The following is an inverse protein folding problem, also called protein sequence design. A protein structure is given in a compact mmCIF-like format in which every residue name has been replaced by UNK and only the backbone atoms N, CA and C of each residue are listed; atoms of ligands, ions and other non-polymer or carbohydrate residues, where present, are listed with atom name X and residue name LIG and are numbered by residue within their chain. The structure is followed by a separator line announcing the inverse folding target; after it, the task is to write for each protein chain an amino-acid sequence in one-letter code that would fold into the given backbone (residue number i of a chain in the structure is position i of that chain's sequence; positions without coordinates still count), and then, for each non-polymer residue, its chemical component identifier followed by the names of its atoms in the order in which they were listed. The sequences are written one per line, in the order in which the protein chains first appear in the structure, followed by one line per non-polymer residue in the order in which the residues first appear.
data_IF_875972239745
#
_entry.id   IF_875972239745
#
_cell.length_a   1.000
_cell.length_b   1.000
_cell.length_c   1.000
_cell.angle_alpha   90.00
_cell.angle_beta   90.00
_cell.angle_gamma   90.00
#
_symmetry.space_group_name_H-M   'P 1'
#
loop_
_entity.id
_entity.type
_entity.pdbx_description
1 polymer ?
#
# COMPACT_ATOMS: atom_id res chain seq x y z
N UNK A 1 -38.52 34.46 -20.03
CA UNK A 1 -37.58 34.95 -18.58
C UNK A 1 -37.11 33.67 -17.95
N UNK A 2 -36.34 32.97 -18.31
CA UNK A 2 -35.29 32.11 -18.54
C UNK A 2 -34.43 31.99 -17.12
N UNK A 3 -34.32 31.57 -16.27
CA UNK A 3 -33.58 31.49 -15.22
C UNK A 3 -32.98 29.95 -15.57
N UNK A 4 -31.71 29.33 -15.82
CA UNK A 4 -30.92 29.39 -15.22
C UNK A 4 -29.86 28.37 -14.54
N UNK A 5 -29.32 27.46 -15.53
CA UNK A 5 -28.11 26.49 -15.24
C UNK A 5 -27.95 26.14 -13.63
N UNK A 6 -28.98 24.54 -14.12
CA UNK A 6 -27.89 23.58 -13.31
C UNK A 6 -26.83 23.33 -13.14
N UNK A 7 -26.03 23.74 -12.30
CA UNK A 7 -24.46 23.67 -12.07
C UNK A 7 -23.96 21.58 -11.72
N UNK A 8 -23.89 21.06 -12.92
CA UNK A 8 -22.97 20.02 -13.04
C UNK A 8 -21.73 20.48 -12.72
N UNK A 9 -21.79 19.25 -11.01
CA UNK A 9 -19.62 19.36 -10.70
C UNK A 9 -19.02 18.76 -11.75
N UNK A 10 -17.93 19.66 -12.27
CA UNK A 10 -16.96 19.51 -13.18
C UNK A 10 -16.28 18.24 -12.39
N UNK A 11 -15.85 17.51 -13.08
CA UNK A 11 -15.31 16.34 -12.48
C UNK A 11 -13.92 17.09 -12.84
N UNK A 12 -13.01 17.30 -11.73
CA UNK A 12 -11.45 17.79 -12.00
C UNK A 12 -10.90 16.84 -12.75
N UNK A 13 -9.58 17.37 -13.88
CA UNK A 13 -8.93 16.11 -14.74
C UNK A 13 -8.22 15.93 -13.68
N UNK A 14 -7.59 16.09 -12.65
CA UNK A 14 -6.69 15.57 -11.70
C UNK A 14 -6.79 14.13 -11.46
N UNK A 15 -8.33 14.02 -11.35
CA UNK A 15 -8.23 12.36 -11.30
C UNK A 15 -8.23 11.33 -11.99
N UNK A 16 -8.07 11.67 -13.41
CA UNK A 16 -7.48 11.22 -14.57
C UNK A 16 -5.95 10.93 -14.92
N UNK A 17 -5.35 11.98 -14.01
CA UNK A 17 -3.69 12.05 -13.99
C UNK A 17 -2.99 11.12 -12.97
N UNK A 18 -4.02 10.43 -12.09
CA UNK A 18 -3.65 9.60 -10.72
C UNK A 18 -3.73 8.29 -11.69
N UNK A 19 -4.36 7.59 -12.36
CA UNK A 19 -4.55 6.04 -12.83
C UNK A 19 -3.62 6.01 -13.63
N UNK A 20 -3.23 7.60 -14.90
CA UNK A 20 -2.05 7.32 -15.75
C UNK A 20 -0.20 7.09 -15.46
N UNK A 21 -0.43 8.19 -13.78
CA UNK A 21 0.43 8.20 -13.15
C UNK A 21 1.20 6.32 -12.74
N UNK A 22 -0.27 5.77 -11.98
CA UNK A 22 0.82 4.78 -11.88
C UNK A 22 0.84 3.31 -12.56
N UNK A 23 0.23 3.84 -14.13
CA UNK A 23 0.06 2.66 -15.05
C UNK A 23 1.85 3.01 -15.58
N UNK A 24 1.97 4.09 -15.86
CA UNK A 24 3.44 4.82 -16.57
C UNK A 24 4.41 3.78 -15.98
N UNK A 25 4.70 4.44 -14.16
CA UNK A 25 5.74 3.95 -13.67
C UNK A 25 5.79 2.21 -13.65
N UNK A 26 4.79 1.32 -14.30
CA UNK A 26 4.78 -0.01 -14.06
C UNK A 26 5.25 -0.42 -15.21
N UNK A 27 4.80 0.66 -16.84
CA UNK A 27 5.47 -0.17 -17.84
C UNK A 27 7.04 0.57 -17.96
N UNK A 28 7.64 1.20 -17.30
CA UNK A 28 9.03 1.93 -17.30
C UNK A 28 9.72 0.64 -16.73
N UNK A 29 9.18 0.13 -15.70
CA UNK A 29 10.09 -1.10 -14.98
C UNK A 29 10.17 -2.77 -15.71
N UNK A 30 8.99 -2.62 -16.31
CA UNK A 30 8.94 -4.03 -17.75
C UNK A 30 9.99 -3.82 -18.91
N UNK A 31 10.16 -3.07 -18.95
CA UNK A 31 10.70 -2.10 -20.40
C UNK A 31 12.48 -2.21 -20.20
N UNK A 32 12.76 -2.20 -18.79
CA UNK A 32 13.76 -2.16 -18.33
C UNK A 32 14.84 -3.18 -18.14
N UNK A 33 14.19 -4.64 -17.78
CA UNK A 33 14.48 -5.90 -17.82
C UNK A 33 15.18 -6.52 -19.02
N UNK A 34 15.06 -5.96 -20.40
CA UNK A 34 14.50 -7.15 -21.34
C UNK A 34 15.81 -6.66 -22.36
N UNK A 35 17.09 -5.95 -21.74
CA UNK A 35 18.20 -5.93 -22.73
C UNK A 35 19.27 -5.25 -21.84
N UNK A 36 20.44 -6.40 -21.70
CA UNK A 36 21.26 -6.56 -21.36
C UNK A 36 22.09 -7.97 -22.14
N UNK A 37 23.55 -8.13 -22.69
CA UNK A 37 24.07 -8.81 -23.45
C UNK A 37 24.65 -9.76 -21.85
N UNK A 38 25.17 -11.01 -22.98
CA UNK A 38 25.80 -11.98 -21.73
C UNK A 38 27.64 -12.28 -21.91
N UNK A 39 27.94 -12.49 -20.73
CA UNK A 39 29.12 -13.13 -20.28
C UNK A 39 29.09 -13.94 -19.55
N UNK A 40 29.75 -14.87 -19.05
CA UNK A 40 29.14 -15.91 -18.32
C UNK A 40 30.07 -15.54 -17.13
N UNK A 41 30.86 -15.09 -17.00
CA UNK A 41 31.60 -14.13 -14.99
C UNK A 41 30.61 -13.42 -14.44
N UNK A 42 29.11 -12.92 -14.91
CA UNK A 42 28.23 -12.46 -14.64
C UNK A 42 27.11 -13.01 -14.17
N UNK A 43 27.43 -14.41 -14.21
CA UNK A 43 26.25 -15.60 -14.01
C UNK A 43 26.14 -15.77 -12.44
N UNK A 44 27.46 -15.91 -12.06
CA UNK A 44 27.87 -16.53 -10.39
C UNK A 44 27.45 -15.25 -9.61
N UNK A 45 27.63 -13.76 -10.28
CA UNK A 45 27.36 -12.48 -9.01
C UNK A 45 25.86 -12.60 -9.38
N UNK A 46 25.11 -12.57 -10.45
CA UNK A 46 23.59 -12.22 -11.00
C UNK A 46 22.80 -13.78 -9.87
N UNK A 47 23.24 -14.65 -9.81
CA UNK A 47 22.58 -15.79 -8.50
C UNK A 47 23.31 -15.25 -7.35
N UNK A 48 23.85 -14.58 -7.25
CA UNK A 48 24.08 -13.92 -5.61
C UNK A 48 23.21 -12.78 -5.40
N UNK A 49 23.29 -11.91 -6.03
CA UNK A 49 22.18 -10.80 -6.09
C UNK A 49 20.93 -10.83 -6.02
N UNK A 50 20.40 -11.48 -7.18
CA UNK A 50 19.18 -12.32 -7.13
C UNK A 50 18.49 -12.86 -6.18
N UNK A 51 19.15 -13.70 -5.27
CA UNK A 51 19.26 -14.74 -3.84
C UNK A 51 19.14 -13.69 -3.09
N UNK A 52 20.22 -12.30 -2.50
CA UNK A 52 19.63 -11.31 -1.64
C UNK A 52 18.78 -10.53 -2.05
N UNK A 53 18.08 -10.12 -3.28
CA UNK A 53 17.16 -9.26 -3.81
C UNK A 53 15.40 -10.55 -3.16
N UNK A 54 15.55 -11.72 -3.09
CA UNK A 54 14.91 -12.69 -2.90
C UNK A 54 14.40 -12.52 -1.25
N UNK A 55 15.28 -12.56 -0.67
CA UNK A 55 15.55 -12.67 0.37
C UNK A 55 15.13 -11.03 1.50
N UNK A 56 15.79 -10.45 0.76
CA UNK A 56 15.21 -8.56 1.48
C UNK A 56 13.77 -9.11 0.85
N UNK A 57 13.45 -8.98 -0.08
CA UNK A 57 12.18 -9.53 -0.40
C UNK A 57 11.28 -10.00 0.90
N UNK A 58 11.43 -11.16 1.17
CA UNK A 58 10.80 -12.31 2.28
C UNK A 58 11.11 -11.53 3.46
N UNK A 59 11.82 -11.02 3.92
CA UNK A 59 12.34 -9.82 5.04
C UNK A 59 11.17 -8.62 5.22
N UNK A 60 11.12 -8.00 3.79
CA UNK A 60 10.53 -6.99 4.57
C UNK A 60 8.72 -7.23 3.75
N UNK A 61 8.90 -8.04 3.58
CA UNK A 61 7.11 -9.10 3.14
C UNK A 61 6.76 -9.81 4.80
N UNK A 62 7.57 -10.25 5.77
CA UNK A 62 7.71 -10.79 6.77
C UNK A 62 7.34 -9.48 8.21
N UNK A 63 8.34 -8.32 7.90
CA UNK A 63 7.68 -7.03 8.39
C UNK A 63 6.57 -6.50 8.26
N UNK A 64 6.43 -6.37 7.49
CA UNK A 64 4.88 -5.81 6.87
C UNK A 64 3.71 -6.68 7.41
N UNK A 65 3.65 -8.00 7.13
CA UNK A 65 2.83 -8.36 8.03
C UNK A 65 2.85 -8.48 9.26
N UNK A 66 4.31 -8.38 9.70
CA UNK A 66 4.07 -8.45 11.38
C UNK A 66 3.80 -6.74 11.95
N UNK A 67 3.84 -6.22 11.03
CA UNK A 67 3.57 -4.55 11.89
C UNK A 67 1.73 -4.83 11.40
N UNK A 68 0.99 -4.78 10.65
CA UNK A 68 0.04 -4.95 9.90
C UNK A 68 -0.49 -5.91 10.92
N UNK A 69 -0.33 -7.65 11.23
CA UNK A 69 -1.06 -8.05 12.25
C UNK A 69 -0.70 -7.30 13.96
N UNK A 70 0.17 -6.76 13.87
CA UNK A 70 0.15 -5.72 14.97
C UNK A 70 -1.15 -4.15 15.80
N UNK A 71 -0.94 -4.12 13.90
CA UNK A 71 -2.03 -3.06 14.16
C UNK A 71 -3.16 -2.77 14.02
N UNK A 72 -3.96 -4.41 13.10
CA UNK A 72 -5.04 -4.61 13.96
C UNK A 72 -5.80 -5.05 14.74
N UNK A 73 -4.83 -5.46 15.80
CA UNK A 73 -5.50 -5.44 17.07
C UNK A 73 -5.20 -4.55 18.12
N UNK A 74 -4.39 -3.43 18.26
CA UNK A 74 -4.77 -2.05 18.15
C UNK A 74 -5.39 -1.33 18.27
N UNK A 75 -5.91 -1.29 16.79
CA UNK A 75 -6.80 -0.14 16.57
C UNK A 75 -8.65 -1.65 17.06
N UNK A 76 -8.47 -2.70 17.16
CA UNK A 76 -9.48 -3.20 17.71
C UNK A 76 -9.63 -2.66 19.66
N UNK A 77 -8.42 -2.57 19.72
CA UNK A 77 -8.06 -2.27 21.15
C UNK A 77 -8.57 -0.72 21.67
N UNK A 78 -8.43 -0.36 20.55
CA UNK A 78 -8.76 1.21 20.83
C UNK A 78 -10.12 2.05 20.43
N UNK A 79 -10.90 0.91 19.42
CA UNK A 79 -12.43 1.15 19.04
C UNK A 79 -13.20 0.87 20.44
N UNK A 80 -12.75 -0.68 21.33
CA UNK A 80 -13.11 -1.30 22.45
C UNK A 80 -12.86 -0.45 23.60
N UNK A 81 -12.17 0.46 23.68
CA UNK A 81 -11.57 1.58 24.69
C UNK A 81 -12.55 2.61 24.46
N UNK A 82 -12.48 3.24 23.50
CA UNK A 82 -13.35 4.44 23.09
C UNK A 82 -15.16 4.29 23.25
N UNK A 83 -15.44 2.56 22.61
CA UNK A 83 -17.00 2.72 22.87
C UNK A 83 -17.38 2.10 24.02
N UNK A 84 -16.37 2.33 25.19
CA UNK A 84 -16.87 1.87 26.31
C UNK A 84 -17.06 -0.03 26.54
N UNK A 85 -16.52 -0.36 26.01
CA UNK A 85 -16.94 -1.92 25.56
C UNK A 85 -15.72 -3.31 26.09
N UNK A 86 -16.26 -3.84 26.41
CA UNK A 86 -14.93 -5.18 26.64
C UNK A 86 -14.14 -5.43 25.58
N UNK A 87 -12.82 -5.88 25.97
CA UNK A 87 -12.02 -6.33 24.78
C UNK A 87 -11.71 -7.61 24.98
N UNK A 88 -12.27 -8.31 24.13
CA UNK A 88 -12.70 -9.50 23.75
C UNK A 88 -11.33 -10.30 22.91
N UNK A 89 -11.03 -11.54 23.13
CA UNK A 89 -9.78 -11.98 22.27
C UNK A 89 -10.04 -12.40 21.39
N UNK A 90 -11.15 -12.91 20.21
CA UNK A 90 -12.35 -12.80 19.18
C UNK A 90 -11.59 -12.04 18.71
N UNK A 91 -12.08 -11.07 19.23
CA UNK A 91 -12.08 -9.40 18.00
C UNK A 91 -10.40 -8.85 17.89
N UNK A 92 -9.82 -9.16 19.19
CA UNK A 92 -8.27 -8.93 18.78
C UNK A 92 -7.53 -10.07 17.66
N UNK A 93 -8.01 -11.29 17.70
CA UNK A 93 -7.75 -11.98 16.68
C UNK A 93 -8.30 -11.62 14.92
N UNK A 94 -9.66 -11.09 15.56
CA UNK A 94 -10.32 -10.91 14.14
C UNK A 94 -9.40 -9.45 13.37
N UNK A 95 -9.11 -8.57 14.53
CA UNK A 95 -8.07 -7.55 13.96
C UNK A 95 -6.91 -8.00 13.41
N UNK A 96 -5.95 -9.04 13.95
CA UNK A 96 -4.41 -9.37 13.58
C UNK A 96 -5.34 -9.84 11.88
N UNK A 97 -5.87 -11.04 11.66
CA UNK A 97 -6.39 -12.05 10.52
C UNK A 97 -6.40 -10.50 9.51
N UNK A 98 -7.43 -9.33 10.20
CA UNK A 98 -7.66 -8.17 8.76
C UNK A 98 -5.75 -7.95 8.04
N UNK A 99 -5.26 -7.58 9.30
CA UNK A 99 -3.87 -6.87 8.69
C UNK A 99 -2.78 -7.79 8.44
N UNK A 100 -2.83 -9.14 8.78
CA UNK A 100 -2.54 -9.99 8.21
C UNK A 100 -2.86 -10.19 6.44
N UNK A 101 -4.09 -10.58 6.30
CA UNK A 101 -4.86 -10.45 5.03
C UNK A 101 -4.66 -9.17 4.24
N UNK A 102 -4.33 -8.12 4.92
CA UNK A 102 -3.78 -6.63 3.81
C UNK A 102 -2.70 -7.11 3.14
N UNK A 103 -2.20 -7.31 4.08
CA UNK A 103 -0.31 -7.32 3.68
C UNK A 103 -0.06 -8.78 3.13
N UNK A 104 -0.45 -10.07 3.84
CA UNK A 104 -0.43 -11.21 2.34
C UNK A 104 -0.81 -10.76 0.79
N UNK A 105 -2.21 -10.35 0.87
CA UNK A 105 -2.43 -10.11 -0.41
C UNK A 105 -1.42 -9.33 -0.75
N UNK A 106 -0.96 -8.01 -0.51
CA UNK A 106 -0.02 -7.17 -1.33
C UNK A 106 1.48 -7.82 -1.21
N UNK A 107 1.95 -8.38 -0.58
CA UNK A 107 3.22 -9.83 -0.84
C UNK A 107 3.03 -10.37 -1.88
N UNK A 108 1.98 -11.50 -1.66
CA UNK A 108 1.76 -11.88 -2.43
C UNK A 108 1.55 -11.28 -4.31
N UNK A 109 0.99 -10.14 -4.40
CA UNK A 109 0.98 -9.71 -5.69
C UNK A 109 1.91 -9.40 -5.31
N UNK A 110 2.95 -8.74 -5.52
CA UNK A 110 4.30 -8.00 -5.40
C UNK A 110 5.49 -9.18 -5.70
N UNK A 111 5.11 -10.61 -5.22
CA UNK A 111 5.98 -11.79 -5.73
C UNK A 111 5.55 -11.63 -6.49
N UNK A 112 4.22 -12.12 -7.57
CA UNK A 112 3.94 -12.51 -8.44
C UNK A 112 4.40 -11.58 -9.23
N UNK A 113 4.62 -10.66 -9.41
CA UNK A 113 4.98 -9.41 -10.13
C UNK A 113 6.31 -9.66 -10.76
N UNK A 114 7.23 -10.86 -10.12
CA UNK A 114 8.46 -11.30 -10.64
C UNK A 114 8.27 -12.51 -11.45
N UNK A 115 6.81 -12.88 -11.71
CA UNK A 115 6.90 -14.09 -12.50
C UNK A 115 6.46 -13.94 -13.93
N UNK A 116 6.65 -13.01 -14.48
CA UNK A 116 6.44 -12.35 -15.70
C UNK A 116 4.81 -12.69 -16.51
N UNK A 117 3.84 -12.39 -15.15
CA UNK A 117 2.29 -12.83 -15.76
C UNK A 117 2.06 -12.42 -17.57
N UNK A 118 1.09 -12.73 -17.63
CA UNK A 118 0.47 -12.39 -19.00
C UNK A 118 -0.31 -10.71 -18.27
N UNK A 119 -0.77 -9.87 -19.48
CA UNK A 119 -1.20 -8.69 -18.63
C UNK A 119 -2.47 -8.79 -18.61
N UNK A 120 -3.14 -10.00 -19.02
CA UNK A 120 -4.87 -9.85 -18.08
C UNK A 120 -4.09 -10.00 -16.95
N UNK A 121 -4.14 -11.32 -16.68
CA UNK A 121 -3.78 -11.60 -15.12
C UNK A 121 -3.01 -10.65 -13.89
N UNK A 122 -2.25 -9.82 -14.96
CA UNK A 122 -1.21 -8.77 -13.62
C UNK A 122 -2.66 -7.70 -13.29
N UNK A 123 -3.33 -7.24 -14.69
CA UNK A 123 -4.22 -6.26 -14.44
C UNK A 123 -5.41 -6.74 -13.25
N UNK A 124 -5.77 -7.97 -13.17
CA UNK A 124 -6.86 -8.89 -11.93
C UNK A 124 -6.25 -8.85 -10.78
N UNK A 125 -4.63 -9.10 -10.57
CA UNK A 125 -4.16 -8.96 -9.78
C UNK A 125 -3.92 -7.82 -9.06
N UNK A 126 -3.50 -6.35 -9.67
CA UNK A 126 -3.50 -5.17 -9.14
C UNK A 126 -4.75 -4.81 -9.12
N UNK A 127 -5.80 -4.93 -9.61
CA UNK A 127 -7.64 -4.93 -8.68
C UNK A 127 -7.63 -5.35 -7.38
N UNK A 128 -6.91 -6.79 -7.27
CA UNK A 128 -7.11 -7.28 -6.21
C UNK A 128 -6.54 -6.36 -5.38
N UNK A 129 -5.03 -6.44 -5.67
CA UNK A 129 -4.37 -5.60 -4.73
C UNK A 129 -4.52 -4.05 -3.99
N UNK A 130 -5.54 -3.48 -5.02
CA UNK A 130 -6.04 -1.90 -4.74
C UNK A 130 -6.70 -1.48 -3.87
N UNK A 131 -6.77 -0.62 -3.00
CA UNK A 131 -7.00 -0.34 -1.83
C UNK A 131 -8.75 -0.51 -2.01
N UNK A 132 -9.23 -0.62 -3.01
CA UNK A 132 -11.15 -1.19 -3.24
C UNK A 132 -10.85 -2.23 -3.07
N UNK A 133 -9.95 -3.39 -3.85
CA UNK A 133 -10.28 -4.84 -3.76
C UNK A 133 -9.58 -4.91 -2.00
N UNK A 134 -8.75 -4.88 -1.63
CA UNK A 134 -8.09 -5.20 -0.70
C UNK A 134 -9.66 -4.90 1.03
N UNK A 135 -10.14 -3.56 0.60
CA UNK A 135 -11.16 -2.90 1.02
C UNK A 135 -12.63 -3.57 1.49
N UNK A 136 -12.77 -4.34 -0.04
CA UNK A 136 -13.87 -5.31 0.04
C UNK A 136 -13.41 -6.58 -0.10
N UNK A 137 -12.31 -6.89 0.11
CA UNK A 137 -12.04 -8.73 0.81
C UNK A 137 -11.99 -9.00 2.13
N UNK A 138 -10.98 -7.47 2.97
CA UNK A 138 -11.49 -7.75 4.47
C UNK A 138 -12.46 -7.74 5.02
N UNK A 139 -13.49 -6.39 4.39
CA UNK A 139 -14.84 -6.73 4.96
C UNK A 139 -15.76 -7.61 4.67
N UNK A 140 -15.50 -8.42 3.59
CA UNK A 140 -15.97 -9.53 3.58
C UNK A 140 -15.59 -10.88 3.98
N UNK A 141 -14.44 -10.96 4.51
CA UNK A 141 -13.66 -11.95 5.29
C UNK A 141 -14.37 -11.65 6.86
N UNK A 142 -13.85 -10.35 7.09
CA UNK A 142 -14.70 -10.33 9.05
C UNK A 142 -15.95 -10.38 8.74
N UNK A 143 -16.87 -9.95 8.10
CA UNK A 143 -18.47 -10.26 7.77
C UNK A 143 -18.82 -11.69 8.04
N UNK A 144 -18.03 -12.34 7.17
CA UNK A 144 -19.00 -13.19 7.42
C UNK A 144 -18.02 -14.32 8.88
N UNK A 145 -17.18 -14.09 9.05
CA UNK A 145 -16.80 -14.85 10.61
C UNK A 145 -17.60 -13.89 11.44
N UNK A 146 -18.09 -13.02 11.58
CA UNK A 146 -18.88 -11.73 12.57
C UNK A 146 -20.34 -12.47 12.51
N UNK A 147 -20.43 -11.93 11.55
CA UNK A 147 -22.21 -12.42 11.15
C UNK A 147 -22.93 -13.82 10.41
N UNK A 148 -21.79 -14.55 9.55
CA UNK A 148 -22.37 -15.37 9.24
C UNK A 148 -22.30 -15.23 7.86
N UNK A 149 -22.57 -13.91 7.15
CA UNK A 149 -22.94 -13.59 5.91
C UNK A 149 -22.12 -12.37 5.32
N UNK A 150 -22.13 -11.85 4.56
CA UNK A 150 -21.78 -10.54 4.08
C UNK A 150 -22.67 -9.57 3.25
N UNK A 151 -22.98 -8.45 4.04
CA UNK A 151 -24.13 -7.85 3.58
C UNK A 151 -23.72 -6.70 2.84
N UNK A 152 -24.11 -6.70 1.28
CA UNK A 152 -23.82 -6.05 0.29
C UNK A 152 -23.69 -4.28 1.07
N UNK A 153 -24.33 -3.98 1.99
CA UNK A 153 -24.47 -2.66 3.04
C UNK A 153 -22.86 -2.39 3.00
N UNK A 154 -22.70 -3.62 3.76
CA UNK A 154 -20.69 -3.15 4.43
C UNK A 154 -19.69 -3.36 3.09
N UNK A 155 -20.23 -4.20 2.37
CA UNK A 155 -18.92 -3.88 0.56
C UNK A 155 -19.17 -2.52 0.35
N UNK A 156 -20.55 -2.12 0.13
CA UNK A 156 -20.44 -0.25 -0.01
C UNK A 156 -19.56 -0.16 0.38
N UNK A 157 -20.03 0.17 1.81
CA UNK A 157 -19.19 0.70 2.75
C UNK A 157 -17.86 0.90 2.48
N UNK A 158 -17.49 -0.66 2.30
CA UNK A 158 -16.01 -0.80 2.22
C UNK A 158 -15.45 0.08 0.81
N UNK A 159 -16.21 0.48 -0.21
CA UNK A 159 -15.79 0.89 -1.63
C UNK A 159 -15.73 2.19 -1.41
N UNK A 160 -16.54 2.83 -0.36
CA UNK A 160 -17.05 4.38 -0.31
C UNK A 160 -15.85 4.92 0.31
N UNK A 161 -14.78 3.67 1.92
CA UNK A 161 -13.96 4.29 2.37
C UNK A 161 -12.49 4.09 1.82
N UNK A 162 -12.88 2.96 0.84
CA UNK A 162 -11.45 2.80 -0.25
C UNK A 162 -11.23 4.37 -0.70
N UNK A 163 -12.07 5.33 -0.85
CA UNK A 163 -11.91 6.37 -1.79
C UNK A 163 -10.92 7.20 -0.88
N UNK A 164 -10.58 7.65 0.71
CA UNK A 164 -9.74 8.28 1.32
C UNK A 164 -8.75 7.01 1.80
N UNK A 165 -8.65 6.26 1.36
CA UNK A 165 -7.70 5.10 1.76
C UNK A 165 -6.63 5.40 0.42
N UNK A 166 -6.38 5.92 -0.44
CA UNK A 166 -6.05 5.85 -1.88
C UNK A 166 -4.29 5.59 -1.70
N UNK A 167 -4.12 6.42 -0.59
CA UNK A 167 -2.46 6.43 -0.45
C UNK A 167 -1.76 5.60 0.46
N UNK A 168 -2.31 4.68 0.99
CA UNK A 168 -2.20 3.61 2.39
C UNK A 168 -1.70 2.08 1.63
N UNK A 169 -2.35 1.74 0.04
CA UNK A 169 -2.06 0.81 -0.13
C UNK A 169 -0.99 0.42 -0.76
N UNK A 170 0.28 1.29 -0.46
CA UNK A 170 1.85 0.93 -1.39
C UNK A 170 2.14 -0.34 -0.11
N UNK A 171 2.79 -0.87 -0.40
CA UNK A 171 3.80 -1.89 0.17
C UNK A 171 4.89 -1.66 0.79
N UNK A 172 5.16 -1.70 2.11
CA UNK A 172 6.19 -1.42 2.37
C UNK A 172 7.82 -1.23 1.52
N UNK A 173 7.40 -2.64 0.67
CA UNK A 173 8.99 -2.99 -0.54
C UNK A 173 8.78 -1.12 -1.33
N UNK A 174 7.70 -0.68 -1.92
CA UNK A 174 6.96 0.23 -2.86
C UNK A 174 7.24 1.22 -2.23
N UNK A 175 6.87 1.52 -0.70
CA UNK A 175 7.31 2.58 0.20
C UNK A 175 8.69 3.10 0.43
N UNK A 176 9.40 2.18 0.64
CA UNK A 176 10.76 2.24 0.19
C UNK A 176 11.54 2.78 -0.84
N UNK A 177 10.46 2.98 -1.64
CA UNK A 177 10.96 3.10 -3.21
C UNK A 177 11.75 1.96 -4.12
N UNK A 178 11.57 0.96 -3.42
CA UNK A 178 12.67 -0.52 -3.98
C UNK A 178 13.82 -0.16 -4.14
N UNK A 179 14.45 -0.80 -5.11
CA UNK A 179 15.80 0.29 -5.29
C UNK A 179 16.47 1.32 -5.52
N UNK A 180 15.33 2.35 -5.65
CA UNK A 180 15.21 3.57 -5.92
C UNK A 180 15.15 4.43 -5.11
N UNK A 181 14.61 4.44 -4.03
CA UNK A 181 14.45 4.83 -2.64
C UNK A 181 13.00 5.49 -2.72
N UNK A 182 12.49 5.77 -1.51
CA UNK A 182 11.66 6.31 -1.51
C UNK A 182 11.53 7.62 -0.63
N UNK A 183 9.96 9.06 -0.96
CA UNK A 183 10.27 10.04 -0.53
C UNK A 183 9.58 9.73 0.82
N UNK A 184 9.13 9.52 1.88
CA UNK A 184 8.58 9.42 3.28
C UNK A 184 7.63 10.12 2.79
N UNK A 185 6.56 9.37 2.94
CA UNK A 185 5.42 9.54 2.82
C UNK A 185 5.06 10.40 4.27
N UNK A 186 4.54 11.16 4.45
CA UNK A 186 4.17 12.41 5.80
C UNK A 186 3.21 11.37 6.83
N UNK A 187 3.63 10.69 7.81
CA UNK A 187 3.30 10.09 8.44
C UNK A 187 1.39 10.63 9.09
N UNK A 188 1.36 12.05 9.29
CA UNK A 188 0.35 12.66 9.17
C UNK A 188 -0.93 12.55 8.04
N UNK A 189 -0.78 12.94 6.92
CA UNK A 189 -1.28 11.85 6.01
C UNK A 189 -2.00 10.85 6.51
N UNK A 190 -1.16 10.04 6.23
CA UNK A 190 -1.80 8.08 6.79
C UNK A 190 -2.64 8.01 7.85
N UNK A 191 -2.18 8.60 8.89
CA UNK A 191 -2.92 9.04 10.12
C UNK A 191 -4.43 9.67 9.70
N UNK A 192 -4.39 10.39 9.12
CA UNK A 192 -5.36 11.36 8.79
C UNK A 192 -6.68 10.57 7.50
N UNK A 193 -5.75 9.73 6.86
CA UNK A 193 -6.47 9.30 5.73
C UNK A 193 -7.39 8.02 5.94
N UNK A 194 -6.46 7.15 7.36
CA UNK A 194 -7.41 6.20 7.81
C UNK A 194 -8.57 6.32 8.73
N UNK A 195 -7.87 7.24 9.95
CA UNK A 195 -8.96 8.12 10.48
C UNK A 195 -10.37 8.32 9.29
N UNK A 196 -10.50 8.96 8.38
CA UNK A 196 -11.47 9.33 7.48
C UNK A 196 -12.24 8.35 6.67
N UNK A 197 -11.06 7.29 6.48
CA UNK A 197 -11.30 5.77 5.99
C UNK A 197 -12.23 5.01 7.09
N UNK A 198 -12.17 4.80 8.23
CA UNK A 198 -12.67 4.83 9.45
C UNK A 198 -13.88 4.85 9.66
N UNK A 199 -13.95 6.46 9.64
CA UNK A 199 -15.31 7.80 9.98
C UNK A 199 -16.24 7.11 8.59
N UNK A 200 -15.27 7.36 7.21
CA UNK A 200 -16.35 7.13 5.80
C UNK A 200 -16.83 5.60 5.87
N UNK A 201 -16.44 4.68 6.51
CA UNK A 201 -16.94 3.23 6.68
C UNK A 201 -18.53 3.34 7.48
N UNK A 202 -17.83 3.78 8.81
CA UNK A 202 -19.30 3.61 10.26
C UNK A 202 -20.11 4.38 9.43
N UNK A 203 -20.21 5.52 9.16
CA UNK A 203 -20.90 6.69 8.61
C UNK A 203 -22.05 5.38 7.51
N UNK A 204 -21.03 5.31 6.25
CA UNK A 204 -21.90 4.75 5.37
C UNK A 204 -22.75 3.07 5.22
N UNK A 205 -22.01 2.56 6.59
CA UNK A 205 -22.19 1.11 6.87
C UNK A 205 -24.35 1.47 7.73
N UNK A 206 -23.54 2.49 8.41
CA UNK A 206 -24.92 3.51 9.16
C UNK A 206 -26.31 3.36 7.97
N UNK A 207 -25.76 3.92 6.99
CA UNK A 207 -26.95 4.49 5.97
C UNK A 207 -27.64 3.17 5.42
N UNK A 208 -26.82 2.20 5.54
CA UNK A 208 -27.12 0.64 4.82
C UNK A 208 -28.32 0.32 5.71
N UNK A 209 -28.00 0.65 7.37
CA UNK A 209 -28.88 0.12 8.37
C UNK A 209 -27.94 -0.96 9.06
N UNK A 210 -27.00 -0.75 8.86
CA UNK A 210 -25.75 -1.58 9.82
C UNK A 210 -25.19 -0.44 10.76
N UNK A 211 -25.51 -0.36 11.82
CA UNK A 211 -25.45 0.27 13.23
C UNK A 211 -23.92 -0.78 13.50
N UNK A 212 -22.67 -0.05 12.90
CA UNK A 212 -21.44 -1.06 13.66
C UNK A 212 -21.14 -0.93 15.41
N UNK A 213 -20.57 0.84 14.70
CA UNK A 213 -20.09 1.46 15.84
C UNK A 213 -20.16 2.89 15.62
N UNK A 214 -19.81 3.60 16.85
CA UNK A 214 -19.77 5.13 16.63
C UNK A 214 -18.74 5.72 16.16
N UNK A 215 -19.31 6.62 14.86
CA UNK A 215 -18.09 7.31 14.18
C UNK A 215 -16.96 7.49 14.92
N UNK A 216 -16.78 8.50 15.92
CA UNK A 216 -15.83 8.33 16.41
C UNK A 216 -14.67 7.18 16.83
N UNK A 217 -15.90 6.46 17.41
CA UNK A 217 -14.52 4.86 17.26
C UNK A 217 -14.09 4.32 16.49
N UNK A 218 -14.66 4.53 15.28
CA UNK A 218 -14.12 4.24 13.86
C UNK A 218 -12.99 5.06 13.63
N UNK A 219 -13.15 6.04 13.23
CA UNK A 219 -11.82 7.40 13.19
C UNK A 219 -10.90 6.81 14.18
N UNK A 220 -11.11 7.16 14.96
CA UNK A 220 -10.14 7.06 16.43
C UNK A 220 -9.40 5.39 16.39
N UNK A 221 -10.16 3.95 15.93
CA UNK A 221 -9.71 2.87 15.02
C UNK A 221 -8.71 3.19 14.06
N UNK A 222 -9.21 3.47 12.82
CA UNK A 222 -8.60 4.19 11.72
C UNK A 222 -7.28 4.44 12.28
N UNK A 223 -7.53 5.67 13.18
CA UNK A 223 -5.95 6.53 13.22
C UNK A 223 -5.39 5.56 13.69
N UNK A 224 -5.20 4.93 14.94
CA UNK A 224 -4.12 3.95 15.55
C UNK A 224 -3.63 3.33 14.46
N UNK A 225 -4.13 2.60 13.44
CA UNK A 225 -3.46 1.77 12.37
C UNK A 225 -2.81 1.87 11.78
N UNK A 226 -3.25 3.65 11.17
CA UNK A 226 -2.51 4.41 10.11
C UNK A 226 -1.35 4.84 10.98
N UNK A 227 -0.99 5.03 12.47
CA UNK A 227 0.38 5.96 12.49
C UNK A 227 0.98 4.28 13.11
N UNK A 228 0.52 3.49 13.38
CA UNK A 228 1.41 1.75 13.26
C UNK A 228 2.06 1.64 12.16
N UNK A 229 0.98 1.76 11.11
CA UNK A 229 1.88 1.24 10.04
C UNK A 229 2.19 2.55 8.65
N UNK A 230 2.09 3.66 9.44
CA UNK A 230 3.01 4.15 8.56
C UNK A 230 3.99 4.66 9.40
N UNK A 231 4.17 4.40 10.87
CA UNK A 231 5.70 4.29 11.35
C UNK A 231 6.56 3.60 11.00
N UNK A 232 6.12 2.08 10.65
CA UNK A 232 7.20 1.45 9.80
C UNK A 232 7.40 1.93 8.67
N UNK A 233 6.17 2.25 7.67
CA UNK A 233 6.61 3.00 6.59
C UNK A 233 7.51 3.66 6.42
N UNK A 234 7.50 4.73 7.58
CA UNK A 234 9.06 6.33 7.42
C UNK A 234 9.91 5.77 8.19
N UNK A 235 10.21 4.57 8.98
CA UNK A 235 11.51 4.11 9.94
C UNK A 235 12.36 3.54 8.15
N UNK A 236 11.01 2.62 7.19
CA UNK A 236 11.99 1.88 6.38
C UNK A 236 12.27 2.83 4.85
N UNK A 237 11.49 3.99 4.58
CA UNK A 237 11.69 4.78 3.97
C UNK A 237 12.84 5.57 4.05
N UNK A 238 12.89 6.01 5.46
CA UNK A 238 14.24 6.54 6.20
C UNK A 238 15.35 6.03 5.48
N UNK A 239 15.34 4.64 5.55
CA UNK A 239 17.16 3.44 5.69
C UNK A 239 16.84 3.40 4.45
N UNK A 240 15.63 3.48 3.53
CA UNK A 240 16.15 2.84 1.76
C UNK A 240 16.61 4.52 1.14
N UNK A 241 16.07 5.29 1.89
CA UNK A 241 16.51 7.14 1.82
C UNK A 241 17.85 7.45 2.07
N UNK A 242 18.60 6.75 2.96
CA UNK A 242 20.20 6.61 2.90
C UNK A 242 20.82 5.87 2.48
N UNK A 243 20.65 6.43 0.92
CA UNK A 243 21.13 5.73 -0.27
C UNK A 243 22.78 6.66 -1.10
N UNK A 244 23.74 5.93 -1.08
CA UNK A 244 25.11 6.41 -1.50
C UNK A 244 24.48 6.46 -2.97
N UNK A 245 25.09 7.35 -3.36
CA UNK A 245 25.09 7.98 -5.43
C UNK A 245 26.18 7.77 -5.59
N UNK A 246 26.88 7.18 -6.12
CA UNK A 246 28.28 7.61 -7.38
C UNK A 246 27.74 7.46 -8.58
N UNK A 247 28.10 8.55 -9.17
CA UNK A 247 28.05 8.57 -10.64
C UNK A 247 29.89 8.69 -11.17
N UNK A 248 30.09 8.25 -12.23
CA UNK A 248 31.16 8.36 -13.16
C UNK A 248 30.48 7.96 -14.70
N UNK A 249 31.03 9.53 -15.55
CA UNK A 249 30.80 8.78 -17.05
C UNK A 249 28.88 9.20 -17.39
N UNK A 250 28.26 9.37 -16.47
CA UNK A 250 26.86 8.78 -16.74
C UNK A 250 26.41 7.25 -15.79
N UNK A 251 27.44 6.27 -15.56
CA UNK A 251 27.25 5.48 -15.13
C UNK A 251 26.51 6.14 -13.96
N UNK A 252 25.65 5.28 -13.21
CA UNK A 252 25.02 5.74 -11.45
C UNK A 252 25.03 4.25 -10.96
N UNK A 253 25.46 4.27 -9.71
CA UNK A 253 25.93 2.86 -8.62
C UNK A 253 24.64 3.72 -7.84
N UNK A 254 23.67 3.34 -7.54
CA UNK A 254 23.22 3.48 -5.91
C UNK A 254 23.57 2.19 -4.96
N UNK A 255 23.85 2.89 -3.75
CA UNK A 255 23.76 1.55 -3.18
C UNK A 255 22.76 2.22 -2.08
N UNK A 256 22.12 1.36 -1.44
CA UNK A 256 21.07 1.66 -0.06
C UNK A 256 21.01 0.08 0.78
N UNK A 257 20.65 0.22 2.00
CA UNK A 257 20.05 -0.64 2.77
C UNK A 257 19.81 -2.12 2.23
N UNK A 258 19.28 -1.89 1.13
CA UNK A 258 18.34 -3.25 0.76
C UNK A 258 19.51 -3.88 -0.34
N UNK A 259 20.52 -2.58 -1.04
CA UNK A 259 21.33 -3.76 -1.98
C UNK A 259 22.43 -2.46 -3.04
N UNK A 260 22.49 -3.02 -4.46
CA UNK A 260 22.95 -2.11 -4.83
C UNK A 260 22.36 -2.06 -6.25
N UNK A 261 22.26 -1.10 -6.95
CA UNK A 261 21.56 -0.70 -8.14
C UNK A 261 22.31 -0.06 -9.11
N UNK A 262 22.50 -0.84 -10.38
CA UNK A 262 23.56 0.30 -11.51
C UNK A 262 22.45 0.75 -12.52
N UNK A 263 22.99 1.48 -13.30
CA UNK A 263 22.63 2.07 -14.47
C UNK A 263 22.76 3.19 -15.09
N UNK A 264 22.59 3.32 -16.22
CA UNK A 264 23.79 4.38 -17.52
C UNK A 264 22.20 5.67 -17.79
N UNK A 265 22.66 7.02 -17.24
CA UNK A 265 21.90 7.92 -17.94
C UNK A 265 22.86 8.88 -18.20
N UNK A 266 23.00 9.32 -19.61
CA UNK A 266 23.59 10.25 -20.04
C UNK A 266 23.17 11.26 -20.11
N UNK A 267 22.48 12.13 -19.28
CA UNK A 267 22.02 12.88 -18.42
C UNK A 267 22.18 13.72 -17.15
N UNK A 268 22.90 12.33 -16.63
CA UNK A 268 22.93 12.62 -15.11
C UNK A 268 24.30 13.89 -14.56
N UNK A 269 25.43 13.80 -15.60
CA UNK A 269 26.09 14.64 -15.37
C UNK A 269 25.71 16.34 -15.17
N UNK A 270 24.41 16.80 -16.27
CA UNK A 270 23.74 18.27 -16.26
C UNK A 270 23.37 18.72 -15.27
N UNK A 271 22.91 17.89 -14.07
CA UNK A 271 22.11 18.83 -13.28
C UNK A 271 22.80 18.19 -12.04
N UNK A 272 24.05 18.08 -11.53
CA UNK A 272 24.93 17.50 -9.99
C UNK A 272 25.03 19.09 -9.70
N UNK A 273 23.66 19.44 -8.93
CA UNK A 273 24.03 20.47 -7.46
C UNK A 273 22.58 20.16 -6.79
N UNK A 274 22.84 19.41 -6.28
CA UNK A 274 22.49 19.36 -4.30
C UNK A 274 23.18 19.13 -3.43
#
# INVERSE_FOLDING_TARGET
MDMENANRPAISSESLVCVDFLFLLCIKTAVTIYSWPSSTTYISLSFLTVGIIVWVFFALAALDIAANAAAGPAAVATAAHVNGSPLTARALQLGALAGVTKSGILAFVEFLGYAGLPTPAWVLLVLVASCFGICVIITAEISNLVLGETPSALLIAAVVAAIPLWGECIGIYQSAGGLYGGKPQTQTCIMGLDALGGYVFARMAHNGGYDICSYNTAAAAGAVYGVITGVFHTILGCMAGCATYESTNGHYTMHNVFGTSEGYDSNWNRNGHF
#
